data_IF_580753367841
#
_entry.id   IF_580753367841
#
_cell.length_a   1.000
_cell.length_b   1.000
_cell.length_c   1.000
_cell.angle_alpha   90.00
_cell.angle_beta   90.00
_cell.angle_gamma   90.00
#
_symmetry.space_group_name_H-M   'P 1'
#
loop_
_entity.id
_entity.type
_entity.pdbx_description
1 polymer ?
#
# COMPACT_ATOMS: atom_id res chain seq x y z
N UNK A 1 -19.60 -2.67 9.82
CA UNK A 1 -19.75 -2.61 7.81
C UNK A 1 -18.29 -2.34 7.59
N UNK A 2 -18.12 -2.08 6.43
CA UNK A 2 -16.58 -1.86 6.14
C UNK A 2 -16.80 -0.84 5.31
N UNK A 3 -15.91 0.03 5.84
CA UNK A 3 -15.59 1.69 5.14
C UNK A 3 -14.50 1.87 5.42
N UNK A 4 -13.96 3.34 5.25
CA UNK A 4 -12.95 3.72 5.30
C UNK A 4 -13.36 5.63 5.03
N UNK A 5 -13.24 6.57 6.15
CA UNK A 5 -13.23 7.67 6.27
C UNK A 5 -12.65 8.24 6.51
N UNK A 6 -11.87 9.14 5.73
CA UNK A 6 -10.93 10.12 5.45
C UNK A 6 -11.34 11.63 5.55
N UNK A 7 -11.10 12.55 6.66
CA UNK A 7 -11.50 14.25 6.58
C UNK A 7 -10.03 15.16 7.04
N UNK A 8 -10.22 15.68 5.76
CA UNK A 8 -9.05 16.83 5.97
C UNK A 8 -7.86 16.47 6.78
N UNK A 9 -7.34 15.36 5.96
CA UNK A 9 -6.32 14.54 6.22
C UNK A 9 -5.06 15.57 5.22
N UNK A 10 -3.95 15.82 6.42
CA UNK A 10 -2.57 16.13 5.93
C UNK A 10 -1.34 15.27 6.60
N UNK A 11 -0.58 15.18 5.71
CA UNK A 11 0.81 14.59 5.76
C UNK A 11 1.69 15.17 5.63
N UNK A 12 2.82 15.94 7.11
CA UNK A 12 3.79 16.57 6.74
C UNK A 12 5.10 15.78 7.29
N UNK A 13 5.91 15.50 6.33
CA UNK A 13 7.13 15.14 6.91
C UNK A 13 8.31 15.98 7.53
N UNK A 14 8.61 16.21 8.64
CA UNK A 14 9.84 17.31 9.19
C UNK A 14 11.67 16.40 8.80
N UNK A 15 12.10 16.87 8.12
CA UNK A 15 12.87 16.63 7.51
C UNK A 15 14.37 17.46 8.40
N UNK A 16 14.80 16.90 9.36
CA UNK A 16 15.83 17.95 10.18
C UNK A 16 17.56 17.51 9.40
N UNK A 17 17.72 18.35 8.44
CA UNK A 17 18.69 18.71 7.74
C UNK A 17 20.32 19.16 8.48
N UNK A 18 20.55 18.34 9.08
CA UNK A 18 22.58 18.80 9.75
C UNK A 18 23.11 19.31 8.23
N UNK A 19 22.76 20.16 8.11
CA UNK A 19 24.07 21.52 7.17
C UNK A 19 24.33 20.42 5.67
N UNK A 20 23.84 21.17 4.73
CA UNK A 20 23.88 21.99 3.20
C UNK A 20 23.20 22.24 2.80
N UNK A 21 23.57 23.81 2.28
CA UNK A 21 22.74 24.21 1.24
C UNK A 21 22.70 23.58 0.06
N UNK A 22 23.58 22.66 -0.22
CA UNK A 22 23.22 21.57 -1.91
C UNK A 22 22.16 20.88 -1.57
N UNK A 23 21.91 20.25 -0.52
CA UNK A 23 20.74 19.07 0.28
C UNK A 23 19.65 19.48 -0.65
N UNK A 24 19.40 21.17 0.15
CA UNK A 24 18.06 22.14 -0.47
C UNK A 24 17.75 22.49 -1.50
N UNK A 25 18.93 22.57 -2.16
CA UNK A 25 18.76 23.04 -4.15
C UNK A 25 18.14 21.87 -4.55
N UNK A 26 18.89 20.28 -4.16
CA UNK A 26 18.50 19.05 -5.22
C UNK A 26 17.15 18.68 -4.67
N UNK A 27 16.60 18.97 -3.41
CA UNK A 27 15.25 18.49 -2.88
C UNK A 27 14.25 18.82 -3.40
N UNK A 28 14.06 20.43 -3.90
CA UNK A 28 13.19 21.39 -4.58
C UNK A 28 13.03 21.26 -5.99
N UNK A 29 14.05 20.32 -6.28
CA UNK A 29 14.10 19.99 -7.94
C UNK A 29 13.19 18.50 -8.13
N UNK A 30 12.95 17.66 -6.91
CA UNK A 30 13.05 16.33 -7.47
C UNK A 30 11.64 16.15 -6.90
N UNK A 31 11.06 16.44 -5.74
CA UNK A 31 10.12 16.52 -4.87
C UNK A 31 8.67 17.55 -5.04
N UNK A 32 7.89 16.63 -5.89
CA UNK A 32 6.50 17.80 -6.34
C UNK A 32 5.65 18.03 -5.32
N UNK A 33 6.34 18.01 -4.03
CA UNK A 33 5.13 18.62 -3.15
C UNK A 33 5.54 19.63 -2.34
N UNK A 34 4.94 20.73 -1.30
CA UNK A 34 4.49 21.70 -0.86
C UNK A 34 5.77 21.68 -0.07
N UNK A 35 7.41 22.40 -0.10
CA UNK A 35 8.55 22.35 0.55
C UNK A 35 8.63 23.56 1.43
N UNK A 36 8.13 23.71 2.71
CA UNK A 36 8.46 25.00 3.16
C UNK A 36 10.02 24.88 4.08
N UNK A 37 10.67 25.77 4.08
CA UNK A 37 11.29 26.34 5.11
C UNK A 37 11.19 26.50 6.58
N UNK A 38 11.23 26.49 7.69
CA UNK A 38 10.65 26.69 8.91
C UNK A 38 12.23 27.08 9.69
N UNK A 39 12.81 28.05 9.30
CA UNK A 39 13.96 28.45 10.26
C UNK A 39 15.10 27.61 9.49
N UNK A 40 16.09 28.05 10.29
CA UNK A 40 17.55 27.57 9.68
C UNK A 40 17.68 25.85 9.34
N UNK A 41 17.02 25.47 10.15
CA UNK A 41 17.52 23.55 10.31
C UNK A 41 16.37 22.58 9.91
N UNK A 42 15.13 23.40 9.73
CA UNK A 42 13.71 22.58 9.48
C UNK A 42 13.14 22.69 8.27
N UNK A 43 12.96 21.48 7.48
CA UNK A 43 12.40 21.36 6.05
C UNK A 43 11.01 20.77 6.34
N UNK A 44 9.77 21.13 6.07
CA UNK A 44 8.50 20.51 6.10
C UNK A 44 8.38 20.08 4.75
N UNK A 45 7.94 18.36 4.32
CA UNK A 45 7.62 18.43 3.33
C UNK A 45 6.01 17.63 3.46
N UNK A 46 5.21 18.60 2.89
CA UNK A 46 3.87 18.35 2.45
C UNK A 46 2.96 17.05 1.68
N UNK A 47 3.05 16.01 2.16
CA UNK A 47 3.09 15.00 1.52
C UNK A 47 1.60 14.79 1.16
N UNK A 48 0.78 14.97 1.65
CA UNK A 48 -1.05 15.40 1.59
C UNK A 48 -1.30 16.44 2.47
N UNK A 49 -2.77 17.24 1.69
CA UNK A 49 -2.88 18.10 1.95
C UNK A 49 -4.63 18.19 1.57
N UNK A 50 -5.52 18.60 2.75
CA UNK A 50 -6.57 18.63 2.46
C UNK A 50 -7.34 17.41 2.17
N UNK A 51 -7.02 16.07 2.54
CA UNK A 51 -7.63 14.78 1.74
C UNK A 51 -9.33 14.35 2.46
N UNK A 52 -10.06 14.57 1.48
CA UNK A 52 -11.45 13.87 1.86
C UNK A 52 -11.89 13.17 0.88
N UNK A 53 -11.92 11.58 1.48
CA UNK A 53 -12.52 10.62 1.09
C UNK A 53 -13.14 9.62 1.86
N UNK A 54 -14.01 9.42 1.38
CA UNK A 54 -15.42 8.18 1.87
C UNK A 54 -15.58 7.08 1.00
N UNK A 55 -15.00 6.04 1.54
CA UNK A 55 -14.96 4.53 0.65
C UNK A 55 -16.27 3.54 1.83
N UNK A 56 -17.01 3.17 0.31
CA UNK A 56 -18.26 2.24 0.76
C UNK A 56 -18.29 0.35 0.43
N UNK A 57 -18.24 -0.51 0.85
CA UNK A 57 -18.83 -1.56 0.36
C UNK A 57 -19.07 -1.95 -1.14
N UNK A 58 -18.40 -1.99 -1.99
CA UNK A 58 -18.48 -2.06 -3.57
C UNK A 58 -17.27 -1.25 -3.97
N UNK A 59 -17.13 -0.04 -3.53
CA UNK A 59 -15.54 0.43 -3.86
C UNK A 59 -14.69 -0.40 -4.27
N UNK A 60 -14.63 0.21 -5.56
CA UNK A 60 -13.07 -0.08 -6.26
C UNK A 60 -12.19 0.58 -6.19
N UNK A 61 -11.56 1.13 -5.96
CA UNK A 61 -10.72 2.77 -6.48
C UNK A 61 -9.46 3.06 -6.78
N UNK A 62 -8.80 3.49 -8.06
CA UNK A 62 -8.13 3.32 -8.62
C UNK A 62 -7.62 5.20 -8.34
N UNK A 63 -6.23 4.94 -7.55
CA UNK A 63 -5.47 5.88 -7.21
C UNK A 63 -4.48 6.44 -8.62
N UNK A 64 -4.48 7.31 -8.88
CA UNK A 64 -4.44 7.84 -10.40
C UNK A 64 -3.13 9.12 -9.85
N UNK A 65 -1.87 9.44 -10.61
CA UNK A 65 -0.92 10.79 -10.60
C UNK A 65 0.27 10.32 -11.09
N UNK A 66 0.92 11.19 -11.02
CA UNK A 66 2.70 11.13 -11.31
C UNK A 66 3.31 10.77 -10.28
N UNK A 67 4.35 10.32 -10.27
CA UNK A 67 5.68 10.54 -9.13
C UNK A 67 5.46 11.49 -8.13
N UNK A 68 5.49 10.88 -7.00
CA UNK A 68 5.47 12.39 -5.95
C UNK A 68 4.05 12.90 -5.77
N UNK A 69 2.94 12.21 -6.29
CA UNK A 69 1.43 12.70 -6.39
C UNK A 69 0.96 12.61 -4.84
N UNK A 70 1.57 11.71 -3.96
CA UNK A 70 1.37 11.29 -2.58
C UNK A 70 0.44 9.88 -2.77
N UNK A 71 0.54 9.52 -3.97
CA UNK A 71 -0.25 7.74 -3.90
C UNK A 71 -0.13 6.98 -2.96
N UNK A 72 1.16 6.12 -2.68
CA UNK A 72 1.49 5.49 -1.22
C UNK A 72 1.32 5.88 -0.30
N UNK A 73 1.46 7.45 0.02
CA UNK A 73 1.12 8.28 1.57
C UNK A 73 -0.31 7.78 1.42
N UNK A 74 -1.30 8.05 0.42
CA UNK A 74 -2.37 8.38 0.83
C UNK A 74 -2.94 6.67 1.33
N UNK A 75 -2.09 5.54 -0.08
CA UNK A 75 -2.42 3.93 0.44
C UNK A 75 -2.32 4.00 2.19
N UNK A 76 -1.00 4.43 2.54
CA UNK A 76 -0.46 4.09 3.83
C UNK A 76 -1.13 4.56 5.10
N UNK A 77 -1.56 5.68 4.73
CA UNK A 77 -2.70 6.33 5.53
C UNK A 77 -4.42 5.96 5.79
N UNK A 78 -5.02 5.17 4.79
CA UNK A 78 -5.76 4.20 4.55
C UNK A 78 -6.04 2.67 4.96
N UNK A 79 -4.52 2.45 4.56
CA UNK A 79 -4.59 1.27 5.72
C UNK A 79 -4.15 1.23 6.84
N UNK A 80 -4.01 2.65 7.52
CA UNK A 80 -3.63 2.57 9.19
C UNK A 80 -2.43 2.30 9.78
N UNK A 81 -1.46 2.40 8.51
CA UNK A 81 0.12 2.26 8.42
C UNK A 81 0.66 3.56 8.70
N UNK A 82 0.09 4.61 8.84
CA UNK A 82 0.42 6.10 8.65
C UNK A 82 -0.66 6.88 9.62
N UNK A 83 -0.21 7.44 10.46
CA UNK A 83 -1.43 8.37 10.99
C UNK A 83 -0.95 10.18 10.67
N UNK A 84 -2.10 10.60 10.40
CA UNK A 84 -2.10 11.63 9.63
C UNK A 84 -1.56 12.78 11.02
N UNK A 85 -0.99 13.62 10.29
CA UNK A 85 -0.21 15.02 10.99
C UNK A 85 -2.00 15.45 11.50
N UNK A 86 -2.89 15.88 10.66
CA UNK A 86 -3.83 16.61 10.71
C UNK A 86 -5.42 15.77 10.21
N UNK A 87 -6.29 16.77 10.37
CA UNK A 87 -7.61 15.58 10.30
C UNK A 87 -7.76 14.14 10.55
N UNK A 88 -8.59 13.53 10.13
CA UNK A 88 -8.52 12.10 11.31
C UNK A 88 -9.00 10.83 10.05
N UNK A 89 -8.92 9.34 10.15
CA UNK A 89 -9.18 8.82 9.22
C UNK A 89 -9.87 7.56 10.42
N UNK A 90 -11.25 6.95 9.68
CA UNK A 90 -11.46 6.16 10.61
C UNK A 90 -11.95 4.48 9.66
N UNK A 91 -11.25 3.56 9.76
CA UNK A 91 -11.44 2.51 9.20
C UNK A 91 -12.43 1.44 9.97
N UNK A 92 -12.99 1.08 9.56
CA UNK A 92 -13.82 -0.10 9.43
C UNK A 92 -14.10 -1.53 8.92
N UNK A 93 -13.77 -2.68 9.51
CA UNK A 93 -13.49 -3.57 8.97
C UNK A 93 -12.05 -4.54 8.90
N UNK A 94 -12.01 -5.31 8.62
CA UNK A 94 -10.53 -6.04 8.17
C UNK A 94 -9.65 -5.27 7.19
N UNK A 95 -8.76 -4.60 7.51
CA UNK A 95 -7.34 -4.11 6.04
C UNK A 95 -6.28 -5.32 6.25
N UNK A 96 -6.18 -5.45 4.74
CA UNK A 96 -4.89 -5.93 4.41
C UNK A 96 -4.13 -5.18 3.46
N UNK A 97 -3.22 -4.98 3.51
CA UNK A 97 -1.82 -4.34 3.03
C UNK A 97 -1.03 -4.84 2.35
N UNK A 98 -0.46 -4.77 1.15
CA UNK A 98 0.41 -5.02 0.25
C UNK A 98 1.39 -4.44 -0.07
N UNK A 99 1.65 -3.75 0.88
CA UNK A 99 2.43 -2.19 0.35
C UNK A 99 3.67 -2.76 0.89
N UNK A 100 4.18 -3.37 1.86
CA UNK A 100 5.18 -3.71 2.42
C UNK A 100 5.19 -4.97 2.79
N UNK A 101 4.42 -6.29 2.55
CA UNK A 101 5.02 -7.45 2.54
C UNK A 101 5.95 -8.30 3.95
N UNK A 102 6.90 -7.48 3.73
CA UNK A 102 8.44 -7.72 5.20
C UNK A 102 7.86 -7.22 6.33
N UNK A 103 6.78 -6.13 6.55
CA UNK A 103 6.91 -5.70 7.92
C UNK A 103 6.51 -6.56 8.77
N UNK A 104 6.87 -6.98 9.85
CA UNK A 104 6.53 -7.26 10.79
C UNK A 104 6.88 -9.04 10.42
N UNK A 105 7.86 -9.09 9.96
CA UNK A 105 8.70 -10.40 9.61
C UNK A 105 10.32 -10.26 10.10
N UNK A 106 10.47 -11.24 10.85
CA UNK A 106 11.96 -11.14 11.74
C UNK A 106 12.93 -12.15 11.24
N UNK A 107 14.24 -11.68 11.13
CA UNK A 107 14.80 -11.86 9.72
C UNK A 107 15.54 -13.32 10.72
N UNK A 108 15.21 -13.05 12.33
CA UNK A 108 16.39 -14.01 12.68
C UNK A 108 15.23 -15.51 13.40
N UNK A 109 13.95 -15.21 13.35
CA UNK A 109 12.99 -16.19 13.27
C UNK A 109 12.92 -16.92 11.76
N UNK A 110 12.54 -18.37 12.24
CA UNK A 110 12.30 -19.13 11.74
C UNK A 110 11.11 -18.59 10.33
N UNK A 111 10.77 -19.62 9.42
CA UNK A 111 9.63 -19.01 8.68
C UNK A 111 8.63 -19.63 8.90
N UNK A 112 8.64 -20.83 9.62
CA UNK A 112 7.61 -21.52 10.66
C UNK A 112 7.03 -20.18 11.73
N UNK A 113 8.10 -19.86 12.33
CA UNK A 113 7.61 -18.86 13.53
C UNK A 113 7.31 -17.58 13.09
N UNK A 114 7.87 -16.98 11.67
CA UNK A 114 7.25 -15.62 11.01
C UNK A 114 5.89 -16.01 10.38
N UNK A 115 5.64 -17.25 9.94
CA UNK A 115 4.26 -17.17 9.68
C UNK A 115 2.88 -16.99 10.47
N UNK A 116 3.84 -17.79 12.01
CA UNK A 116 2.66 -17.63 13.50
C UNK A 116 2.67 -16.04 13.51
N UNK A 117 3.63 -15.86 14.15
CA UNK A 117 3.95 -13.95 14.45
C UNK A 117 3.02 -12.71 13.28
N UNK A 118 3.46 -13.15 12.24
CA UNK A 118 3.08 -12.14 11.36
C UNK A 118 1.50 -12.44 11.17
N UNK A 119 0.67 -13.64 10.99
CA UNK A 119 -0.85 -13.83 10.97
C UNK A 119 -1.02 -13.26 12.16
N UNK A 120 -0.55 -13.50 13.32
CA UNK A 120 -1.02 -12.61 14.72
C UNK A 120 -0.84 -11.19 14.43
N UNK A 121 0.08 -10.45 14.17
CA UNK A 121 0.04 -9.12 13.88
C UNK A 121 -1.11 -8.64 12.88
N UNK A 122 -1.57 -9.20 12.05
CA UNK A 122 -2.40 -9.51 10.93
C UNK A 122 -3.88 -9.47 11.45
N UNK A 123 -4.18 -9.78 12.48
CA UNK A 123 -5.28 -9.85 13.63
C UNK A 123 -5.42 -11.18 13.68
N UNK A 124 -5.31 -12.22 13.56
CA UNK A 124 -5.43 -13.52 14.13
C UNK A 124 -5.05 -14.11 15.49
N UNK A 125 -5.75 -15.06 15.79
CA UNK A 125 -5.59 -15.52 17.41
C UNK A 125 -4.37 -16.15 17.13
N UNK A 126 -3.16 -16.91 17.95
CA UNK A 126 -2.33 -17.87 17.75
C UNK A 126 -2.63 -19.07 17.61
N UNK A 127 -4.39 -19.54 17.59
CA UNK A 127 -4.72 -20.93 17.24
C UNK A 127 -4.71 -20.78 15.54
N UNK A 128 -5.62 -19.83 15.12
CA UNK A 128 -6.03 -19.14 13.73
C UNK A 128 -4.69 -19.76 12.98
N UNK A 129 -3.48 -18.87 13.96
CA UNK A 129 -2.27 -18.73 12.84
C UNK A 129 -1.75 -19.84 12.78
N UNK A 130 -1.64 -21.05 13.93
CA UNK A 130 -1.12 -22.64 13.93
C UNK A 130 -1.94 -23.35 12.61
N UNK A 131 -3.20 -22.94 13.06
CA UNK A 131 -4.33 -23.96 11.77
C UNK A 131 -3.84 -23.20 10.62
N UNK A 132 -3.06 -21.83 10.39
CA UNK A 132 -3.05 -21.50 8.60
C UNK A 132 -1.69 -22.18 8.23
N UNK A 133 -0.88 -22.67 9.53
CA UNK A 133 0.77 -23.12 8.77
C UNK A 133 1.01 -23.93 7.47
N UNK A 134 0.05 -25.25 7.09
CA UNK A 134 0.00 -25.85 6.08
C UNK A 134 -0.17 -25.49 5.14
N UNK A 135 -1.53 -24.14 5.23
CA UNK A 135 -1.89 -24.18 3.52
C UNK A 135 -1.13 -22.86 3.76
N UNK A 136 -0.73 -22.32 3.98
CA UNK A 136 0.88 -20.87 3.81
C UNK A 136 1.80 -21.84 3.21
N UNK A 137 2.59 -23.06 3.73
CA UNK A 137 3.64 -23.75 3.51
C UNK A 137 3.41 -24.62 2.28
N UNK A 138 2.06 -24.89 1.79
CA UNK A 138 1.75 -25.56 0.59
C UNK A 138 1.62 -24.36 -0.35
N UNK A 139 1.46 -23.12 -0.01
CA UNK A 139 1.60 -21.53 -1.17
C UNK A 139 2.84 -21.30 -1.35
N UNK A 140 3.60 -21.42 -0.37
CA UNK A 140 4.97 -20.98 -0.59
C UNK A 140 5.98 -21.44 -1.19
N UNK A 141 5.26 -22.88 -1.36
CA UNK A 141 6.58 -23.80 -2.11
C UNK A 141 7.77 -23.91 -1.02
N UNK A 142 7.96 -23.39 -0.01
CA UNK A 142 9.75 -23.16 0.22
C UNK A 142 9.77 -24.45 1.29
N UNK A 143 9.00 -25.65 1.74
CA UNK A 143 9.04 -26.80 2.33
C UNK A 143 10.13 -26.62 3.50
N UNK A 144 11.44 -27.43 3.42
CA UNK A 144 11.97 -27.66 5.07
C UNK A 144 13.14 -26.05 4.79
N UNK A 145 12.72 -25.22 4.04
CA UNK A 145 13.54 -23.97 4.49
C UNK A 145 12.64 -23.20 5.22
N UNK A 146 11.56 -23.76 5.83
CA UNK A 146 10.53 -22.83 6.44
C UNK A 146 11.15 -23.09 7.99
N UNK A 147 12.00 -23.97 8.05
CA UNK A 147 12.80 -24.59 9.33
C UNK A 147 14.16 -23.47 9.61
N UNK A 148 14.48 -23.09 8.74
CA UNK A 148 15.67 -21.57 8.47
C UNK A 148 15.27 -20.61 9.12
N UNK A 149 16.24 -19.67 9.98
CA UNK A 149 16.14 -18.21 9.61
C UNK A 149 15.62 -17.49 8.33
N UNK A 150 14.77 -16.83 8.62
CA UNK A 150 14.61 -15.98 7.04
C UNK A 150 15.58 -14.99 6.64
N UNK A 151 17.15 -14.49 7.74
CA UNK A 151 18.07 -14.07 6.93
C UNK A 151 19.25 -14.80 6.07
N UNK A 152 18.55 -15.99 5.59
CA UNK A 152 19.15 -17.12 4.75
C UNK A 152 18.46 -17.30 3.46
N UNK A 153 16.93 -16.31 3.32
CA UNK A 153 16.30 -16.47 2.39
C UNK A 153 16.84 -16.22 1.25
N UNK A 154 16.78 -16.18 -0.08
CA UNK A 154 17.04 -15.26 -1.39
C UNK A 154 15.60 -14.44 -1.32
N UNK A 155 15.86 -12.78 -1.83
CA UNK A 155 14.87 -12.13 -2.00
C UNK A 155 13.36 -12.93 -2.40
N UNK A 156 13.61 -13.94 -3.33
CA UNK A 156 12.40 -14.75 -4.48
C UNK A 156 11.35 -14.80 -2.84
N UNK A 157 12.55 -15.87 -2.20
CA UNK A 157 11.79 -17.09 -1.18
C UNK A 157 11.17 -15.89 -0.14
N UNK A 158 11.56 -15.01 0.78
CA UNK A 158 11.11 -13.84 1.26
C UNK A 158 9.62 -13.63 0.53
N UNK A 159 9.70 -12.96 -0.18
CA UNK A 159 9.00 -12.48 -0.81
C UNK A 159 7.48 -13.67 -1.30
N UNK A 160 7.83 -14.98 -1.29
CA UNK A 160 6.64 -15.78 -1.34
C UNK A 160 6.14 -16.01 -0.22
N UNK A 161 7.14 -15.97 0.69
CA UNK A 161 6.47 -16.63 1.83
C UNK A 161 5.75 -15.31 2.77
N UNK A 162 5.92 -14.01 2.46
CA UNK A 162 5.40 -12.55 3.01
C UNK A 162 4.27 -12.63 2.03
N UNK A 163 4.00 -12.69 0.40
CA UNK A 163 3.02 -12.76 -0.03
C UNK A 163 2.10 -14.29 0.40
N UNK A 164 2.23 -15.16 1.11
CA UNK A 164 1.59 -16.20 0.98
C UNK A 164 0.54 -15.95 2.33
N UNK A 165 1.35 -15.56 3.41
CA UNK A 165 0.72 -15.31 4.67
C UNK A 165 -0.12 -13.80 4.53
N UNK A 166 0.20 -12.61 3.84
CA UNK A 166 -0.54 -11.66 3.65
C UNK A 166 -2.03 -11.57 2.93
N UNK A 167 -2.09 -12.58 1.67
CA UNK A 167 -2.77 -13.15 1.27
C UNK A 167 -4.06 -13.85 2.04
N UNK A 168 -3.65 -14.84 3.27
CA UNK A 168 -4.53 -15.94 3.70
C UNK A 168 -5.53 -15.20 4.75
N UNK A 169 -4.99 -13.96 4.92
CA UNK A 169 -6.22 -12.98 6.41
C UNK A 169 -7.21 -12.82 5.62
N UNK A 170 -7.93 -13.13 4.54
CA UNK A 170 -9.02 -12.96 3.86
C UNK A 170 -9.74 -11.24 4.25
N UNK A 171 -9.19 -10.24 3.61
CA UNK A 171 -9.32 -8.73 4.39
C UNK A 171 -10.82 -8.67 3.79
N UNK A 172 -11.61 -7.87 4.38
CA UNK A 172 -12.61 -6.89 3.89
C UNK A 172 -12.33 -5.70 3.16
N UNK A 173 -10.86 -4.96 3.48
CA UNK A 173 -10.74 -4.18 2.55
C UNK A 173 -9.11 -3.96 2.36
N UNK A 174 -8.66 -4.22 0.98
CA UNK A 174 -7.41 -4.62 0.29
C UNK A 174 -6.70 -3.14 -0.23
N UNK A 175 -5.44 -3.13 0.32
CA UNK A 175 -4.59 -1.59 -0.52
C UNK A 175 -3.58 -2.42 -0.92
N UNK A 176 -3.20 -1.87 -1.88
CA UNK A 176 -2.29 -2.11 -2.81
C UNK A 176 -1.65 -1.19 -3.58
N UNK A 177 -0.19 -1.11 -3.51
CA UNK A 177 0.37 -0.12 -4.23
C UNK A 177 1.15 -0.95 -5.35
N UNK A 178 0.93 -0.59 -6.39
CA UNK A 178 1.39 -1.31 -8.05
C UNK A 178 1.14 -2.79 -8.11
N UNK A 179 1.42 -3.48 -9.42
CA UNK A 179 1.38 -5.15 -9.52
C UNK A 179 2.44 -5.46 -9.04
N UNK A 180 2.28 -6.36 -7.80
CA UNK A 180 2.96 -7.53 -7.25
C UNK A 180 4.53 -7.64 -8.55
N UNK A 181 5.24 -7.23 -8.94
CA UNK A 181 6.45 -7.98 -9.28
C UNK A 181 6.54 -9.14 -8.72
N UNK A 182 6.67 -10.65 -8.67
CA UNK A 182 7.26 -11.64 -7.88
C UNK A 182 8.54 -12.10 -8.70
N UNK A 183 9.01 -11.99 -9.85
CA UNK A 183 10.32 -12.77 -10.52
C UNK A 183 10.27 -13.83 -11.11
N UNK A 184 9.35 -14.49 -10.30
CA UNK A 184 9.33 -16.09 -10.98
C UNK A 184 8.12 -15.72 -11.74
N UNK A 185 7.67 -16.18 -12.89
CA UNK A 185 6.82 -16.75 -13.97
C UNK A 185 5.82 -17.55 -12.82
N UNK A 186 6.38 -18.47 -12.68
CA UNK A 186 5.40 -19.94 -12.01
C UNK A 186 4.64 -19.03 -11.26
N UNK A 187 5.44 -18.39 -10.23
CA UNK A 187 4.80 -18.02 -8.68
C UNK A 187 3.93 -16.67 -8.90
N UNK A 188 4.26 -16.17 -9.65
CA UNK A 188 3.69 -14.94 -10.56
C UNK A 188 1.87 -15.17 -10.70
N UNK A 189 1.76 -16.24 -11.32
CA UNK A 189 0.68 -16.87 -11.87
C UNK A 189 -0.05 -17.33 -10.36
N UNK A 190 0.50 -17.99 -9.79
CA UNK A 190 -0.01 -18.29 -8.65
C UNK A 190 -0.63 -17.52 -8.04
N UNK A 191 0.20 -16.41 -7.51
CA UNK A 191 0.01 -15.10 -6.78
C UNK A 191 -0.98 -14.31 -7.91
N UNK A 192 -1.40 -13.98 -9.33
CA UNK A 192 -2.40 -13.48 -9.95
C UNK A 192 -3.77 -14.09 -9.60
N UNK A 193 -3.56 -15.42 -9.38
CA UNK A 193 -4.88 -16.73 -8.82
C UNK A 193 -5.49 -16.15 -7.52
N UNK A 194 -4.38 -16.22 -6.86
CA UNK A 194 -4.85 -15.65 -5.81
C UNK A 194 -5.14 -14.38 -5.48
N UNK A 195 -4.87 -13.15 -5.64
CA UNK A 195 -5.36 -11.76 -6.02
C UNK A 195 -6.82 -11.68 -6.17
N UNK A 196 -7.01 -12.43 -7.60
CA UNK A 196 -8.07 -12.50 -8.38
C UNK A 196 -9.33 -13.44 -7.16
N UNK A 197 -8.94 -14.09 -6.70
CA UNK A 197 -10.26 -14.57 -6.12
C UNK A 197 -10.46 -13.87 -4.88
N UNK A 198 -9.01 -13.37 -3.92
CA UNK A 198 -9.27 -12.19 -2.82
C UNK A 198 -10.26 -11.12 -3.49
N UNK A 199 -9.96 -10.38 -4.64
CA UNK A 199 -10.79 -9.23 -5.20
C UNK A 199 -12.22 -9.48 -5.54
N UNK A 200 -12.43 -10.75 -5.72
CA UNK A 200 -13.73 -11.28 -6.10
C UNK A 200 -14.54 -11.23 -4.43
N UNK A 201 -13.77 -11.22 -3.71
CA UNK A 201 -14.91 -11.20 -2.18
C UNK A 201 -14.72 -9.98 -1.61
N UNK A 202 -13.72 -9.47 -1.97
CA UNK A 202 -13.51 -8.02 -1.03
C UNK A 202 -14.56 -6.70 -0.77
N UNK A 203 -15.03 -6.00 -0.27
CA UNK A 203 -15.98 -5.41 0.24
C UNK A 203 -15.29 -3.99 -0.49
N UNK A 204 -13.72 -3.82 -0.42
CA UNK A 204 -13.23 -2.26 -0.93
C UNK A 204 -11.72 -2.68 -1.21
N UNK A 205 -11.60 -2.11 -2.31
CA UNK A 205 -10.27 -2.19 -3.19
C UNK A 205 -9.80 -0.80 -3.72
N UNK A 206 -8.52 -0.30 -2.87
CA UNK A 206 -8.07 0.81 -3.39
C UNK A 206 -7.04 0.41 -4.17
N UNK A 207 -6.36 0.51 -4.84
CA UNK A 207 -4.87 0.22 -5.93
C UNK A 207 -4.32 1.67 -6.65
N UNK A 208 -3.22 1.63 -6.06
CA UNK A 208 -2.34 3.11 -6.70
C UNK A 208 -1.60 2.07 -7.81
N UNK A 209 -1.92 2.54 -9.13
CA UNK A 209 -1.53 1.78 -10.50
C UNK A 209 -0.81 3.23 -11.36
N UNK A 210 0.26 3.16 -12.25
CA UNK A 210 0.39 3.94 -13.21
C UNK A 210 -0.27 3.03 -14.61
N UNK A 211 -0.63 2.07 -14.49
CA UNK A 211 -1.55 1.21 -15.51
C UNK A 211 -2.80 1.56 -15.45
N UNK A 212 -3.05 2.67 -16.55
CA UNK A 212 -4.76 3.32 -16.68
C UNK A 212 -5.33 2.23 -17.46
N UNK A 213 -5.17 1.09 -18.10
CA UNK A 213 -5.67 0.01 -18.45
C UNK A 213 -5.85 -0.76 -17.28
N UNK A 214 -5.27 -1.61 -16.67
CA UNK A 214 -4.69 -2.23 -15.87
C UNK A 214 -6.20 -1.61 -14.68
N UNK A 215 -6.22 -0.35 -14.44
CA UNK A 215 -7.08 0.88 -13.30
C UNK A 215 -8.66 0.53 -13.99
N UNK A 216 -8.62 0.77 -15.10
CA UNK A 216 -9.92 0.63 -15.63
C UNK A 216 -10.61 -0.29 -15.97
N UNK A 217 -10.38 -1.49 -15.99
CA UNK A 217 -10.41 -2.88 -16.02
C UNK A 217 -10.88 -3.71 -14.24
N UNK A 218 -10.35 -3.23 -13.69
CA UNK A 218 -10.62 -3.68 -12.16
C UNK A 218 -11.11 -2.42 -10.69
N UNK A 219 -11.38 -0.98 -11.58
CA UNK A 219 -12.07 -0.21 -10.87
C UNK A 219 -13.29 0.20 -11.08
N UNK A 220 -13.70 0.96 -10.22
CA UNK A 220 -15.16 1.82 -10.78
C UNK A 220 -15.34 3.41 -10.27
N UNK A 221 -14.13 2.97 -9.72
CA UNK A 221 -14.13 4.61 -9.42
C UNK A 221 -12.37 4.91 -9.32
N UNK A 222 -12.14 5.96 -10.20
CA UNK A 222 -10.32 6.85 -9.77
C UNK A 222 -10.13 7.91 -9.33
N UNK A 223 -9.42 8.55 -8.28
CA UNK A 223 -9.07 9.60 -7.67
C UNK A 223 -7.79 9.80 -8.12
N UNK A 224 -8.07 10.86 -9.02
CA UNK A 224 -6.63 11.57 -9.06
C UNK A 224 -6.23 12.82 -8.10
N UNK A 225 -4.73 11.88 -8.10
CA UNK A 225 -3.94 12.75 -7.08
C UNK A 225 -3.16 14.13 -7.97
N UNK A 226 -2.83 15.07 -7.56
CA UNK A 226 -1.75 16.22 -7.97
C UNK A 226 -1.18 16.77 -6.81
N UNK A 227 0.40 16.69 -6.65
CA UNK A 227 1.08 17.36 -5.39
C UNK A 227 0.12 17.35 -3.87
N UNK A 228 -0.04 16.17 -3.49
CA UNK A 228 -0.87 15.87 -2.37
C UNK A 228 -2.04 16.43 -2.43
N UNK A 229 -2.61 16.95 -3.01
CA UNK A 229 -4.25 17.35 -3.08
C UNK A 229 -5.42 16.39 -4.28
N UNK A 230 -6.21 15.98 -3.58
CA UNK A 230 -7.06 15.54 -5.28
C UNK A 230 -7.41 16.56 -5.89
N UNK A 231 -7.37 16.22 -6.81
CA UNK A 231 -8.03 16.69 -7.89
C UNK A 231 -9.29 16.44 -9.09
N UNK A 232 -9.72 15.33 -9.04
CA UNK A 232 -10.57 14.36 -9.41
C UNK A 232 -11.17 13.27 -8.58
N UNK A 233 -12.54 13.04 -7.76
CA UNK A 233 -12.74 11.84 -7.25
C UNK A 233 -14.05 11.54 -7.92
N UNK A 234 -14.25 10.58 -8.95
CA UNK A 234 -15.23 9.98 -10.18
C UNK A 234 -15.47 9.07 -10.30
N UNK A 235 -16.13 8.32 -11.30
CA UNK A 235 -16.08 7.00 -12.09
C UNK A 235 -14.63 6.75 -12.83
N UNK A 236 -14.44 6.00 -12.83
CA UNK A 236 -12.58 5.37 -13.32
C UNK A 236 -12.53 5.89 -15.14
N UNK A 237 -13.78 6.25 -15.41
CA UNK A 237 -13.24 6.42 -17.09
C UNK A 237 -13.70 7.75 -16.83
N UNK A 238 -14.09 8.82 -16.54
CA UNK A 238 -13.89 10.55 -15.90
C UNK A 238 -12.07 10.80 -15.67
N UNK A 239 -11.93 9.62 -14.28
CA UNK A 239 -11.05 10.26 -13.73
C UNK A 239 -9.53 9.87 -15.11
N UNK A 240 -9.81 8.74 -15.77
CA UNK A 240 -9.06 8.75 -16.34
C UNK A 240 -9.23 9.40 -17.58
N UNK A 241 -9.25 10.19 -18.13
CA UNK A 241 -9.74 11.49 -18.99
C UNK A 241 -9.05 12.04 -18.51
N UNK A 242 -9.84 13.20 -17.22
CA UNK A 242 -9.24 13.80 -16.62
C UNK A 242 -7.93 14.07 -16.28
N UNK A 243 -7.27 12.76 -16.52
CA UNK A 243 -5.53 12.32 -15.84
C UNK A 243 -5.02 12.29 -17.36
N UNK A 244 -5.45 11.83 -18.08
CA UNK A 244 -4.88 12.61 -19.70
C UNK A 244 -4.64 13.64 -20.37
N UNK A 245 -5.85 14.33 -19.97
CA UNK A 245 -5.82 15.81 -20.11
C UNK A 245 -4.76 16.85 -19.76
N UNK A 246 -4.67 16.46 -18.28
CA UNK A 246 -3.00 17.05 -17.53
C UNK A 246 -1.61 16.60 -17.76
N UNK A 247 -1.60 15.48 -18.21
CA UNK A 247 -0.68 14.76 -18.75
C UNK A 247 -0.09 15.42 -20.29
N UNK A 248 -0.90 15.56 -20.58
CA UNK A 248 -0.57 16.45 -22.41
C UNK A 248 -0.50 18.04 -22.30
N UNK A 249 -1.06 18.68 -20.68
CA UNK A 249 -0.91 19.65 -20.96
C UNK A 249 0.82 20.17 -19.77
N UNK A 250 1.20 19.65 -19.11
CA UNK A 250 2.08 20.06 -18.89
C UNK A 250 3.33 19.10 -19.46
#
# INVERSE_FOLDING_TARGET
MASIDATDVGIAYQVYSASSRSFKNELFRTVGGGIRAQGASRIIVTALKDINVSLKPGDRVALIGGNGAGKSTLLKVLAGILEPSSGHVRVSGRVSSLLDMSMGMDPEATGYENIVMRSVILGATFREARQRVPEIEAFSELGEYLRLPMRTYSTGMALRLSFAIATYAQPEILVLDEMIDTGDAGFAKKAQSRIADIVSKLKILVIATHDLTAAAAMCNRGIVLSHGSILVDDKIETAVAAYRALANAA
#
